data_IF_834259882985
#
_entry.id   IF_834259882985
#
_cell.length_a   1.000
_cell.length_b   1.000
_cell.length_c   1.000
_cell.angle_alpha   90.00
_cell.angle_beta   90.00
_cell.angle_gamma   90.00
#
_symmetry.space_group_name_H-M   'P 1'
#
loop_
_entity.id
_entity.type
_entity.pdbx_description
1 polymer ?
#
# COMPACT_ATOMS: atom_id res chain seq x y z
N UNK A 1 -7.33 15.78 -10.40
CA UNK A 1 -7.81 15.03 -9.45
C UNK A 1 -9.41 15.25 -9.47
N UNK A 2 -10.04 14.34 -9.44
CA UNK A 2 -11.30 14.06 -9.78
C UNK A 2 -12.20 14.21 -8.49
N UNK A 3 -12.89 15.21 -8.51
CA UNK A 3 -13.60 15.51 -7.46
C UNK A 3 -14.92 14.47 -7.18
N UNK A 4 -15.76 14.76 -6.12
CA UNK A 4 -17.18 13.71 -6.01
C UNK A 4 -18.26 13.81 -7.32
N UNK A 5 -17.91 15.03 -7.73
CA UNK A 5 -18.85 14.92 -9.14
C UNK A 5 -18.24 14.47 -9.98
N UNK A 6 -16.71 13.72 -10.42
CA UNK A 6 -16.19 13.31 -11.39
C UNK A 6 -15.14 14.36 -12.26
N UNK A 7 -15.53 15.74 -11.76
CA UNK A 7 -14.56 16.61 -12.34
C UNK A 7 -13.13 16.74 -12.10
N UNK A 8 -11.78 17.01 -12.84
CA UNK A 8 -11.00 17.18 -12.67
C UNK A 8 -10.59 18.41 -11.98
N UNK A 9 -9.71 17.98 -11.17
CA UNK A 9 -9.60 19.41 -9.95
C UNK A 9 -8.16 19.65 -9.75
N UNK A 10 -7.71 20.83 -10.91
CA UNK A 10 -6.11 21.08 -10.68
C UNK A 10 -5.93 21.29 -12.22
N UNK A 11 -4.27 21.33 -12.58
CA UNK A 11 -3.74 21.39 -13.76
C UNK A 11 -3.87 20.26 -13.98
N UNK A 12 -4.54 20.28 -15.74
CA UNK A 12 -4.79 19.15 -16.61
C UNK A 12 -3.54 18.87 -17.53
N UNK A 13 -2.30 18.81 -17.38
CA UNK A 13 -0.82 19.43 -18.12
C UNK A 13 0.07 17.67 -18.08
N UNK A 14 -0.90 17.15 -17.24
CA UNK A 14 -0.09 15.50 -17.41
C UNK A 14 -0.71 14.62 -18.54
N UNK A 15 0.37 13.97 -19.26
CA UNK A 15 0.85 12.97 -20.64
C UNK A 15 -0.43 11.94 -20.19
N UNK A 16 0.11 11.04 -19.08
CA UNK A 16 -0.46 9.88 -18.38
C UNK A 16 -0.92 10.47 -16.57
N UNK A 17 -1.98 10.03 -16.43
CA UNK A 17 -2.43 9.81 -14.87
C UNK A 17 -2.54 8.50 -14.63
N UNK A 18 -2.12 7.77 -13.56
CA UNK A 18 -1.98 6.12 -12.86
C UNK A 18 -2.94 6.50 -11.69
N UNK A 19 -3.61 5.86 -11.39
CA UNK A 19 -4.16 5.86 -10.06
C UNK A 19 -3.83 4.36 -9.34
N UNK A 20 -2.80 4.51 -7.93
CA UNK A 20 -2.91 3.18 -7.20
C UNK A 20 -3.97 3.41 -6.22
N UNK A 21 -4.25 2.19 -5.40
CA UNK A 21 -5.07 2.93 -4.29
C UNK A 21 -4.33 4.09 -3.27
N UNK A 22 -3.43 3.54 -3.06
CA UNK A 22 -2.87 4.38 -2.37
C UNK A 22 -1.96 5.94 -2.65
N UNK A 23 -1.90 6.11 -3.97
CA UNK A 23 -1.37 7.45 -4.63
C UNK A 23 -1.81 7.75 -6.69
N UNK A 24 -1.71 9.09 -6.27
CA UNK A 24 -1.93 9.54 -8.05
C UNK A 24 -0.61 9.50 -8.13
N UNK A 25 0.09 9.20 -9.84
CA UNK A 25 1.19 9.29 -10.46
C UNK A 25 0.54 9.81 -11.20
N UNK A 26 0.84 11.17 -11.85
CA UNK A 26 1.16 11.97 -13.22
C UNK A 26 2.49 12.17 -13.75
N UNK A 27 2.59 11.36 -14.79
CA UNK A 27 3.57 11.77 -16.37
C UNK A 27 3.32 12.83 -16.80
N UNK A 28 4.52 13.52 -16.75
CA UNK A 28 4.60 14.66 -18.24
C UNK A 28 6.15 14.95 -18.67
N UNK A 29 6.00 14.25 -19.88
CA UNK A 29 6.82 13.85 -20.68
C UNK A 29 7.70 12.60 -19.88
N UNK A 30 9.00 12.97 -19.78
CA UNK A 30 9.98 11.66 -19.02
C UNK A 30 9.69 11.78 -17.52
N UNK A 31 9.00 12.63 -16.66
CA UNK A 31 9.40 13.35 -15.62
C UNK A 31 7.64 12.35 -15.02
N UNK A 32 7.67 11.73 -13.85
CA UNK A 32 6.81 11.23 -13.06
C UNK A 32 6.39 12.11 -11.70
N UNK A 33 5.13 12.78 -11.14
CA UNK A 33 4.89 13.66 -10.31
C UNK A 33 3.85 12.32 -9.22
N UNK A 34 3.66 12.41 -7.91
CA UNK A 34 3.06 12.23 -7.01
C UNK A 34 2.30 12.88 -6.54
N UNK A 35 0.50 12.84 -6.66
CA UNK A 35 -0.25 14.13 -6.49
C UNK A 35 -0.73 13.50 -5.65
N UNK A 36 -0.87 14.81 -4.21
CA UNK A 36 -1.74 14.54 -3.47
C UNK A 36 -2.71 14.75 -3.46
N UNK A 37 -3.79 14.83 -2.48
CA UNK A 37 -5.64 14.45 -2.49
C UNK A 37 -6.17 16.13 -2.61
N UNK A 38 -4.85 17.24 -2.61
CA UNK A 38 -5.35 18.77 -2.59
C UNK A 38 -4.89 19.17 -3.63
N UNK A 39 -4.33 18.53 -4.58
CA UNK A 39 -4.08 19.10 -6.34
C UNK A 39 -2.28 19.56 -5.64
N UNK A 40 -1.68 19.17 -5.00
CA UNK A 40 -0.24 19.21 -4.57
C UNK A 40 0.51 18.30 -5.27
N UNK A 41 1.59 18.56 -6.13
CA UNK A 41 2.72 17.81 -6.79
C UNK A 41 4.12 17.66 -6.44
N UNK A 42 4.67 16.51 -6.30
CA UNK A 42 6.10 15.98 -5.70
C UNK A 42 6.58 15.55 -6.76
N UNK A 43 7.51 15.90 -7.28
CA UNK A 43 8.52 15.43 -8.56
C UNK A 43 8.73 14.34 -7.89
N UNK A 44 8.84 12.85 -8.65
CA UNK A 44 9.61 11.88 -8.08
C UNK A 44 11.41 11.45 -8.67
N UNK A 45 11.95 10.98 -8.05
CA UNK A 45 13.16 10.95 -8.92
C UNK A 45 12.95 10.25 -10.04
N UNK A 46 13.89 10.55 -10.91
CA UNK A 46 13.86 10.20 -12.35
C UNK A 46 14.10 8.72 -12.79
N UNK A 47 14.65 7.97 -11.81
CA UNK A 47 14.58 6.62 -11.59
C UNK A 47 13.92 5.99 -10.27
N UNK A 48 12.53 6.32 -9.72
CA UNK A 48 11.66 6.18 -9.32
C UNK A 48 10.77 4.69 -9.63
N UNK A 49 10.92 4.44 -11.31
CA UNK A 49 10.52 3.39 -11.85
C UNK A 49 11.58 1.97 -11.70
N UNK A 50 13.03 2.92 -11.31
CA UNK A 50 13.60 1.18 -12.10
C UNK A 50 13.93 0.98 -10.46
N UNK A 51 14.32 -0.49 -10.90
CA UNK A 51 14.84 -1.67 -9.65
C UNK A 51 16.71 -1.25 -9.48
N UNK A 52 16.87 -1.39 -8.14
CA UNK A 52 18.17 -1.10 -7.27
C UNK A 52 18.63 -2.86 -8.28
N UNK A 53 20.30 -2.80 -8.52
CA UNK A 53 20.77 -3.97 -9.08
C UNK A 53 20.58 -4.72 -7.91
N UNK A 54 20.94 -4.62 -6.77
CA UNK A 54 21.79 -5.06 -5.67
C UNK A 54 19.58 -6.03 -5.60
N UNK A 55 18.35 -5.65 -5.56
CA UNK A 55 17.45 -6.03 -4.95
C UNK A 55 16.67 -6.57 -6.29
N UNK A 56 17.19 -6.89 -7.64
CA UNK A 56 16.53 -7.57 -8.41
C UNK A 56 16.39 -8.72 -9.04
N UNK A 57 16.90 -9.54 -8.02
CA UNK A 57 16.70 -11.18 -8.05
C UNK A 57 15.47 -11.02 -7.04
N UNK A 58 16.05 -10.48 -5.41
CA UNK A 58 14.92 -10.48 -4.24
C UNK A 58 13.51 -10.38 -4.82
N UNK A 59 13.13 -9.07 -6.10
CA UNK A 59 12.03 -8.67 -6.30
C UNK A 59 11.48 -9.40 -7.60
N UNK A 60 12.25 -9.97 -8.31
CA UNK A 60 11.72 -11.16 -9.37
C UNK A 60 11.04 -12.43 -8.40
N UNK A 61 11.79 -13.15 -7.40
CA UNK A 61 11.58 -14.04 -6.74
C UNK A 61 10.03 -13.84 -5.89
N UNK A 62 10.14 -12.62 -5.44
CA UNK A 62 8.85 -12.09 -4.98
C UNK A 62 7.36 -12.10 -5.80
N UNK A 63 7.76 -11.86 -7.13
CA UNK A 63 6.88 -11.79 -8.34
C UNK A 63 6.52 -13.31 -8.15
N UNK A 64 6.78 -14.36 -8.81
CA UNK A 64 7.05 -15.62 -8.61
C UNK A 64 6.28 -16.50 -7.55
N UNK A 65 6.25 -15.59 -6.39
CA UNK A 65 5.73 -15.95 -5.37
C UNK A 65 4.76 -15.33 -5.55
N UNK A 66 3.78 -14.68 -6.27
CA UNK A 66 3.09 -13.59 -6.32
C UNK A 66 2.79 -12.55 -4.57
N UNK A 67 4.15 -12.08 -4.30
CA UNK A 67 4.30 -11.23 -2.68
C UNK A 67 4.35 -9.99 -3.80
N UNK A 68 4.26 -9.58 -4.55
CA UNK A 68 4.39 -8.06 -4.93
C UNK A 68 3.04 -7.47 -4.66
N UNK A 69 4.03 -5.69 -5.65
CA UNK A 69 2.03 -5.10 -6.10
C UNK A 69 2.35 -4.98 -7.36
N UNK A 70 0.95 -4.51 -7.66
CA UNK A 70 0.25 -4.52 -8.93
C UNK A 70 1.29 -2.99 -10.06
N UNK A 71 1.22 -2.18 -8.90
CA UNK A 71 1.77 -1.02 -9.86
C UNK A 71 3.04 -0.25 -8.70
N UNK A 72 4.17 -0.99 -9.09
CA UNK A 72 5.57 -0.61 -7.96
C UNK A 72 6.35 0.14 -8.15
N UNK A 73 6.65 1.11 -7.62
CA UNK A 73 7.80 1.79 -7.59
C UNK A 73 8.64 1.85 -6.66
N UNK A 74 9.69 0.95 -7.12
CA UNK A 74 10.49 0.55 -5.89
C UNK A 74 11.59 1.08 -5.19
N UNK A 75 11.70 2.81 -5.39
CA UNK A 75 12.54 3.35 -4.81
C UNK A 75 11.46 4.43 -4.35
N UNK A 76 10.27 4.07 -4.15
CA UNK A 76 9.41 5.27 -3.23
C UNK A 76 8.93 4.18 -1.88
N UNK A 77 8.58 5.32 -1.12
CA UNK A 77 8.48 4.55 0.06
C UNK A 77 6.80 3.97 0.18
N UNK A 78 7.06 2.68 0.92
CA UNK A 78 6.05 2.15 0.68
C UNK A 78 4.40 2.57 1.99
N UNK A 79 3.74 2.95 1.66
CA UNK A 79 2.43 3.20 2.11
C UNK A 79 1.86 2.17 3.33
N UNK A 80 1.32 2.43 4.23
CA UNK A 80 0.35 1.69 5.25
C UNK A 80 -0.54 0.96 4.52
N UNK A 81 -1.12 1.20 3.92
CA UNK A 81 -2.07 0.49 2.78
C UNK A 81 -1.46 -0.63 2.02
N UNK A 82 -0.49 -0.14 1.44
CA UNK A 82 0.45 -1.24 0.62
C UNK A 82 0.92 -1.96 0.87
N UNK A 83 1.20 -2.00 2.60
CA UNK A 83 1.66 -2.80 3.50
C UNK A 83 1.08 -3.77 3.42
N UNK A 84 -0.20 -3.52 4.19
CA UNK A 84 -0.88 -4.32 4.68
C UNK A 84 -1.54 -5.41 3.45
N UNK A 85 -1.61 -4.76 2.45
CA UNK A 85 -1.55 -5.70 0.74
C UNK A 85 -0.39 -6.90 0.60
N UNK A 86 0.91 -6.72 1.00
CA UNK A 86 1.78 -7.67 1.31
C UNK A 86 1.89 -8.55 2.27
N UNK A 87 1.81 -7.93 3.51
CA UNK A 87 1.34 -8.58 5.09
C UNK A 87 0.05 -9.75 4.24
N UNK A 88 -1.55 -9.01 4.07
CA UNK A 88 -2.18 -10.04 3.48
C UNK A 88 -1.97 -11.55 2.29
N UNK A 89 -1.13 -10.73 1.75
CA UNK A 89 -0.55 -11.98 0.67
C UNK A 89 0.49 -13.10 1.18
N UNK A 90 1.28 -12.47 2.32
CA UNK A 90 2.22 -13.39 3.04
C UNK A 90 1.37 -14.39 3.69
N UNK A 91 0.86 -13.90 4.39
CA UNK A 91 -0.55 -14.51 5.79
C UNK A 91 -1.06 -15.44 4.58
N UNK A 92 -1.96 -15.25 3.57
CA UNK A 92 -2.51 -16.60 2.97
C UNK A 92 -1.59 -17.54 2.28
N UNK A 93 -0.33 -17.24 1.91
CA UNK A 93 0.65 -18.16 1.78
C UNK A 93 0.90 -18.87 2.88
N UNK A 94 1.10 -18.61 3.78
CA UNK A 94 1.18 -19.02 5.13
C UNK A 94 -0.22 -20.14 5.69
N UNK A 95 -1.38 -19.60 5.39
CA UNK A 95 -2.05 -19.74 5.71
C UNK A 95 -3.49 -20.06 4.55
N UNK A 96 -3.33 -20.66 3.56
CA UNK A 96 -3.99 -21.06 2.40
C UNK A 96 -5.63 -20.97 2.90
N UNK A 97 -6.49 -21.47 3.67
CA UNK A 97 -7.59 -21.64 4.16
C UNK A 97 -8.15 -20.57 5.28
N UNK A 98 -7.29 -19.65 5.58
CA UNK A 98 -8.00 -18.94 6.85
C UNK A 98 -8.80 -18.15 6.20
N UNK A 99 -10.05 -17.59 6.81
CA UNK A 99 -10.96 -16.73 6.41
C UNK A 99 -11.12 -15.92 7.57
N UNK A 100 -11.05 -15.08 7.87
CA UNK A 100 -11.40 -13.59 9.10
C UNK A 100 -12.26 -12.68 8.02
N UNK A 101 -13.20 -12.51 9.02
CA UNK A 101 -13.81 -11.83 8.97
C UNK A 101 -13.53 -10.91 8.69
N UNK A 102 -14.01 -9.67 7.76
CA UNK A 102 -13.30 -7.76 8.09
C UNK A 102 -13.85 -7.15 9.46
N UNK A 103 -12.75 -6.83 10.63
CA UNK A 103 -13.29 -6.42 11.61
C UNK A 103 -13.91 -5.06 11.04
N UNK A 104 -14.09 -4.41 12.25
CA UNK A 104 -14.95 -2.62 11.94
C UNK A 104 -14.23 -1.67 11.05
N UNK A 105 -14.29 -0.86 9.86
CA UNK A 105 -13.71 -0.11 9.53
C UNK A 105 -13.26 0.88 10.28
N UNK A 106 -11.89 1.59 9.67
CA UNK A 106 -11.36 2.72 9.95
C UNK A 106 -12.13 3.82 9.42
N UNK A 107 -12.05 4.91 10.49
CA UNK A 107 -13.34 6.45 9.93
C UNK A 107 -12.25 6.59 8.69
N UNK A 108 -11.23 6.30 8.36
CA UNK A 108 -10.62 6.76 6.87
C UNK A 108 -10.10 6.21 5.98
N UNK A 109 -10.68 4.33 6.19
CA UNK A 109 -10.04 3.60 5.54
C UNK A 109 -11.59 2.22 5.52
N UNK A 110 -11.33 1.74 4.14
CA UNK A 110 -12.55 0.67 4.06
C UNK A 110 -11.57 0.00 2.84
N UNK A 111 -10.21 -0.21 3.16
CA UNK A 111 -9.83 -1.22 2.15
C UNK A 111 -9.98 -2.80 3.02
N UNK A 112 -10.10 -3.62 2.04
CA UNK A 112 -10.19 -5.02 2.48
C UNK A 112 -9.64 -5.65 3.06
N UNK A 113 -7.53 -5.07 2.73
CA UNK A 113 -6.68 -5.86 2.96
C UNK A 113 -6.40 -5.24 4.39
N UNK A 114 -6.60 -3.67 4.59
CA UNK A 114 -6.54 -3.16 6.24
C UNK A 114 -7.56 -3.78 7.15
N UNK A 115 -8.93 -4.02 6.89
CA UNK A 115 -9.87 -4.25 7.64
C UNK A 115 -9.44 -5.91 7.98
N UNK A 116 -8.76 -6.97 6.75
CA UNK A 116 -7.98 -8.20 7.20
C UNK A 116 -7.25 -8.01 7.96
N UNK A 117 -5.96 -6.97 8.04
CA UNK A 117 -5.27 -7.20 8.61
C UNK A 117 -5.45 -6.73 10.46
N UNK A 118 -6.72 -6.23 10.47
CA UNK A 118 -6.48 -5.29 11.86
C UNK A 118 -7.53 -6.10 12.59
N UNK A 119 -8.49 -7.18 11.62
CA UNK A 119 -9.41 -8.38 12.60
C UNK A 119 -8.61 -9.49 12.88
N UNK A 120 -6.99 -9.98 11.93
CA UNK A 120 -6.38 -10.28 12.41
C UNK A 120 -5.33 -10.18 13.44
N UNK A 121 -5.23 -9.08 14.23
CA UNK A 121 -4.35 -8.50 14.85
C UNK A 121 -3.06 -7.81 14.62
N UNK A 122 -2.67 -8.11 13.12
CA UNK A 122 -1.34 -7.39 12.45
C UNK A 122 -1.08 -6.16 12.65
N UNK A 123 -2.33 -5.41 12.38
CA UNK A 123 -2.31 -3.46 12.49
C UNK A 123 -3.48 -3.00 13.28
N UNK A 124 -2.65 -2.08 14.34
CA UNK A 124 -3.78 -1.43 14.61
C UNK A 124 -4.16 0.27 14.08
N UNK A 125 -5.03 0.82 14.53
CA UNK A 125 -4.94 2.10 13.70
C UNK A 125 -4.72 3.43 14.97
N UNK A 126 -4.66 4.29 14.60
CA UNK A 126 -4.70 5.66 15.70
C UNK A 126 -5.84 6.06 16.77
N UNK A 127 -5.58 6.16 18.14
CA UNK A 127 -6.31 6.53 18.96
C UNK A 127 -7.49 7.22 18.66
N UNK A 128 -7.41 8.25 17.57
CA UNK A 128 -8.36 8.74 16.96
C UNK A 128 -9.55 8.36 15.83
N UNK A 129 -9.41 6.77 15.98
CA UNK A 129 -10.10 6.15 15.32
C UNK A 129 -9.19 5.93 13.19
N UNK A 130 -8.56 6.69 12.89
CA UNK A 130 -7.89 6.31 12.20
C UNK A 130 -7.36 5.48 11.47
N UNK A 131 -6.40 4.41 10.50
CA UNK A 131 -5.74 4.09 9.83
C UNK A 131 -4.68 4.94 9.07
N UNK A 132 -5.04 5.72 8.08
CA UNK A 132 -3.97 6.55 7.72
C UNK A 132 -3.24 6.03 6.87
N UNK A 133 -3.82 5.40 5.75
CA UNK A 133 -3.68 4.41 4.84
C UNK A 133 -2.31 4.60 3.46
N UNK A 134 -2.51 6.27 3.20
CA UNK A 134 -1.59 6.99 2.63
C UNK A 134 0.06 7.33 3.37
N UNK A 135 -0.34 7.34 4.62
CA UNK A 135 1.05 7.50 5.25
C UNK A 135 2.41 6.66 5.04
N UNK A 136 3.32 6.86 5.07
CA UNK A 136 4.60 5.98 4.66
C UNK A 136 4.96 5.47 5.99
N UNK A 137 5.13 4.06 5.85
CA UNK A 137 5.46 3.17 6.77
C UNK A 137 6.94 2.91 7.75
N UNK A 138 6.90 3.20 9.13
CA UNK A 138 8.34 3.52 9.21
C UNK A 138 8.66 1.96 9.25
N UNK A 139 10.71 2.03 9.34
CA UNK A 139 11.50 0.70 9.69
C UNK A 139 10.70 -0.17 10.88
N UNK A 140 10.25 0.65 11.60
CA UNK A 140 9.61 -0.33 13.06
C UNK A 140 8.74 -0.23 12.80
N UNK A 141 7.38 0.25 12.20
CA UNK A 141 6.05 -0.49 11.95
C UNK A 141 5.96 -1.41 11.30
N UNK A 142 6.81 -1.77 10.04
CA UNK A 142 7.15 -2.50 8.75
C UNK A 142 7.03 -3.86 9.69
N UNK A 143 8.52 -4.01 10.45
CA UNK A 143 8.90 -4.68 11.40
C UNK A 143 7.68 -5.34 12.05
N UNK A 144 7.05 -4.88 13.06
CA UNK A 144 6.16 -5.36 13.82
C UNK A 144 5.13 -6.15 12.73
N UNK A 145 4.65 -5.24 11.79
CA UNK A 145 3.53 -5.97 11.32
C UNK A 145 4.36 -7.12 10.50
N UNK A 146 5.41 -7.60 9.70
CA UNK A 146 6.24 -8.89 9.83
C UNK A 146 6.01 -9.50 11.22
N UNK A 147 6.40 -9.06 12.08
CA UNK A 147 6.44 -10.37 13.15
C UNK A 147 5.28 -10.56 13.14
N UNK A 148 3.79 -9.89 13.39
CA UNK A 148 2.77 -10.20 13.72
C UNK A 148 2.03 -11.31 12.75
N UNK A 149 2.48 -10.50 11.12
CA UNK A 149 1.71 -11.92 10.58
C UNK A 149 1.69 -13.30 10.57
N UNK A 150 2.98 -13.90 11.02
CA UNK A 150 3.23 -15.08 11.00
C UNK A 150 2.28 -15.40 12.31
N UNK A 151 2.00 -14.85 13.36
CA UNK A 151 2.03 -15.10 14.24
C UNK A 151 0.37 -15.21 15.02
N UNK A 152 -0.37 -13.90 13.69
CA UNK A 152 -1.85 -14.34 13.66
C UNK A 152 -2.48 -15.74 13.52
N UNK A 153 -1.81 -16.16 13.08
CA UNK A 153 -2.32 -18.07 12.73
C UNK A 153 -2.52 -18.96 13.72
N UNK A 154 -2.04 -18.24 14.99
CA UNK A 154 -1.96 -19.01 16.52
C UNK A 154 -3.45 -18.91 17.43
N UNK A 155 -3.66 -17.60 16.93
CA UNK A 155 -4.93 -16.72 17.17
C UNK A 155 -6.38 -17.23 16.90
N UNK A 156 -6.36 -17.81 15.73
CA UNK A 156 -7.19 -18.47 15.15
C UNK A 156 -8.16 -19.59 15.24
N UNK A 157 -7.97 -20.12 16.76
CA UNK A 157 -7.80 -21.30 17.03
C UNK A 157 -8.48 -20.98 18.42
N UNK A 158 -9.60 -20.34 18.65
CA UNK A 158 -10.61 -20.62 19.79
C UNK A 158 -11.65 -20.04 19.60
#
# INVERSE_FOLDING_TARGET
MIDKTGQFVGRHDFDELSWTDSRYIGKRGTALYQLDGKGGEIRLPANASQESSWAKAELEAAREHDISLPFYYPRLNITRVDFCRLAVKLYQKVQPNASAAPAAAFSDCENESVCLTAALGIVTGYDDGTFRPRQSITRQKAALILYHTPTASRCATF
#
